data_IF_814196127093
#
_entry.id   IF_814196127093
#
_cell.length_a   1.000
_cell.length_b   1.000
_cell.length_c   1.000
_cell.angle_alpha   90.00
_cell.angle_beta   90.00
_cell.angle_gamma   90.00
#
_symmetry.space_group_name_H-M   'P 1'
#
loop_
_entity.id
_entity.type
_entity.pdbx_description
1 polymer ?
#
# COMPACT_ATOMS: atom_id res chain seq x y z
N UNK A 1 -17.17 -22.18 5.44
CA UNK A 1 -16.20 -21.13 5.16
C UNK A 1 -15.55 -20.34 5.70
N UNK A 2 -14.38 -20.52 6.30
CA UNK A 2 -13.64 -20.03 7.24
C UNK A 2 -13.62 -18.71 6.64
N UNK A 3 -13.39 -17.44 7.25
CA UNK A 3 -13.41 -16.36 7.30
C UNK A 3 -11.93 -16.02 7.92
N UNK A 4 -10.18 -16.19 6.59
CA UNK A 4 -9.46 -15.62 7.24
C UNK A 4 -9.40 -14.29 7.58
N UNK A 5 -9.00 -14.26 8.80
CA UNK A 5 -8.66 -12.83 9.46
C UNK A 5 -7.58 -12.42 9.58
N UNK A 6 -7.33 -11.53 8.09
CA UNK A 6 -5.91 -10.92 7.96
C UNK A 6 -5.79 -9.99 9.16
N UNK A 7 -4.74 -10.71 9.69
CA UNK A 7 -3.34 -10.28 10.71
C UNK A 7 -2.88 -9.39 9.70
N UNK A 8 -3.39 -7.73 10.00
CA UNK A 8 -2.90 -6.15 9.61
C UNK A 8 -1.89 -6.00 10.38
N UNK A 9 -0.73 -6.29 10.05
CA UNK A 9 0.49 -6.07 10.92
C UNK A 9 1.09 -4.44 10.68
N UNK A 10 1.13 -3.69 11.40
CA UNK A 10 1.36 -2.50 11.19
C UNK A 10 2.29 -2.35 10.43
N UNK A 11 3.20 -1.49 9.69
CA UNK A 11 4.65 -1.25 9.21
C UNK A 11 5.34 -1.24 10.20
N UNK A 12 6.64 -1.70 10.26
CA UNK A 12 7.81 -1.25 11.03
C UNK A 12 8.29 -0.03 10.62
N UNK A 13 8.40 0.59 12.23
CA UNK A 13 8.78 1.91 12.02
C UNK A 13 10.10 2.33 11.72
N UNK A 14 10.95 1.24 11.68
CA UNK A 14 12.84 1.50 11.60
C UNK A 14 12.73 0.20 10.49
N UNK A 15 13.76 0.64 9.92
CA UNK A 15 14.63 -0.50 8.95
C UNK A 15 14.77 -2.00 9.70
N UNK A 16 14.41 -2.85 9.31
CA UNK A 16 14.45 -3.72 9.45
C UNK A 16 14.99 -4.81 8.13
N UNK A 17 16.56 -5.65 8.43
CA UNK A 17 16.57 -6.25 7.34
C UNK A 17 16.28 -7.80 7.07
N UNK A 18 15.97 -8.42 5.95
CA UNK A 18 15.39 -9.44 5.64
C UNK A 18 13.95 -8.88 4.76
N UNK A 19 13.64 -7.77 4.44
CA UNK A 19 12.53 -7.70 3.57
C UNK A 19 12.87 -7.73 2.63
N UNK A 20 14.13 -7.83 1.46
CA UNK A 20 14.13 -7.88 0.27
C UNK A 20 14.61 -6.09 -0.39
N UNK A 21 14.66 -5.04 0.49
CA UNK A 21 15.23 -3.55 0.27
C UNK A 21 16.35 -3.63 1.16
N UNK A 22 17.18 -2.91 0.75
CA UNK A 22 18.46 -2.20 1.41
C UNK A 22 18.02 -0.80 2.45
N UNK A 23 19.36 -1.07 2.90
CA UNK A 23 18.93 0.48 4.01
C UNK A 23 18.78 1.60 3.44
N UNK A 24 19.49 1.80 2.31
CA UNK A 24 19.76 2.85 1.31
C UNK A 24 18.39 3.18 0.66
N UNK A 25 17.65 2.29 -0.19
CA UNK A 25 16.59 2.26 -0.57
C UNK A 25 15.34 2.60 0.63
N UNK A 26 15.69 2.37 1.70
CA UNK A 26 14.90 2.54 3.10
C UNK A 26 14.73 4.22 3.46
N UNK A 27 16.10 4.77 3.56
CA UNK A 27 16.71 5.73 4.09
C UNK A 27 15.90 6.80 2.58
N UNK A 28 16.05 6.45 1.56
CA UNK A 28 15.87 7.49 0.13
C UNK A 28 14.28 7.88 0.31
N UNK A 29 13.35 7.10 1.03
CA UNK A 29 11.71 7.51 1.07
C UNK A 29 11.51 8.08 3.23
N UNK A 30 11.98 7.98 3.49
CA UNK A 30 11.92 7.92 5.21
C UNK A 30 11.33 9.17 5.75
N UNK A 31 11.46 10.23 4.29
CA UNK A 31 11.15 11.24 4.30
C UNK A 31 9.97 11.65 3.69
N UNK A 32 8.93 10.52 3.65
CA UNK A 32 7.62 10.51 2.82
C UNK A 32 6.55 11.30 3.56
N UNK A 33 5.47 11.91 3.64
CA UNK A 33 5.16 12.56 4.48
C UNK A 33 3.59 11.69 4.72
N UNK A 34 3.33 11.38 6.27
CA UNK A 34 2.45 11.05 7.23
C UNK A 34 1.05 10.80 6.33
N UNK A 35 0.03 9.98 5.35
CA UNK A 35 -1.13 10.25 4.90
C UNK A 35 -2.20 10.78 6.36
N UNK A 36 -2.84 11.64 5.82
CA UNK A 36 -3.87 12.41 6.74
C UNK A 36 -5.24 12.08 6.94
N UNK A 37 -6.07 11.93 7.58
CA UNK A 37 -7.41 11.60 7.39
C UNK A 37 -7.99 12.21 6.34
N UNK A 38 -7.38 13.63 6.29
CA UNK A 38 -8.05 14.47 4.88
C UNK A 38 -7.47 14.06 3.77
N UNK A 39 -6.47 13.14 3.48
CA UNK A 39 -6.12 13.29 2.09
C UNK A 39 -6.82 11.27 1.87
N UNK A 40 -7.28 10.81 3.03
CA UNK A 40 -8.36 10.15 2.87
C UNK A 40 -9.44 10.19 2.39
N UNK A 41 -10.41 10.82 3.02
CA UNK A 41 -11.34 11.88 2.49
C UNK A 41 -11.62 12.09 1.32
N UNK A 42 -10.31 12.80 0.98
CA UNK A 42 -10.51 13.47 -0.89
C UNK A 42 -10.08 12.44 -1.50
N UNK A 43 -9.65 10.85 -1.16
CA UNK A 43 -8.90 10.37 -2.45
C UNK A 43 -10.01 9.31 -2.67
N UNK A 44 -9.69 9.21 -4.44
CA UNK A 44 -10.86 8.73 -5.19
C UNK A 44 -10.48 6.80 -5.45
N UNK A 45 -11.62 6.33 -5.56
CA UNK A 45 -11.13 4.69 -5.69
C UNK A 45 -10.12 4.49 -6.90
N UNK A 46 -9.13 3.28 -6.72
CA UNK A 46 -8.70 2.65 -8.13
C UNK A 46 -9.54 2.81 -8.96
N UNK A 47 -10.70 2.04 -9.11
CA UNK A 47 -11.25 2.21 -10.91
C UNK A 47 -11.36 3.31 -11.68
N UNK A 48 -11.52 4.00 -10.81
CA UNK A 48 -12.38 5.67 -10.87
C UNK A 48 -11.07 6.61 -11.47
N UNK A 49 -9.56 6.32 -11.21
CA UNK A 49 -8.73 7.34 -11.26
C UNK A 49 -8.06 6.04 -12.69
N UNK A 50 -7.79 4.66 -12.37
CA UNK A 50 -7.30 4.04 -13.49
C UNK A 50 -8.03 2.66 -13.93
N UNK A 51 -9.02 3.36 -14.95
CA UNK A 51 -10.07 2.48 -15.39
C UNK A 51 -9.84 1.27 -15.94
N UNK A 52 -9.03 1.24 -17.30
CA UNK A 52 -7.99 0.39 -17.89
C UNK A 52 -7.42 -0.60 -16.87
N UNK A 53 -7.30 0.00 -16.69
CA UNK A 53 -5.84 -1.11 -15.24
C UNK A 53 -7.07 -1.81 -14.28
N UNK A 54 -8.10 -1.36 -13.65
CA UNK A 54 -9.02 -1.69 -12.88
C UNK A 54 -9.72 -3.14 -14.02
N UNK A 55 -9.89 -2.87 -15.22
CA UNK A 55 -10.24 -3.66 -16.18
C UNK A 55 -9.88 -5.04 -16.74
N UNK A 56 -8.69 -4.64 -16.54
CA UNK A 56 -7.49 -5.94 -16.84
C UNK A 56 -7.24 -6.44 -15.67
N UNK A 57 -7.12 -6.06 -14.94
CA UNK A 57 -7.68 -6.80 -13.63
C UNK A 57 -8.52 -7.89 -13.56
N UNK A 58 -9.91 -7.03 -13.87
CA UNK A 58 -11.06 -7.54 -13.83
C UNK A 58 -11.29 -8.89 -14.66
N UNK A 59 -10.46 -8.55 -15.84
CA UNK A 59 -10.71 -9.84 -16.83
C UNK A 59 -9.82 -10.79 -16.63
N UNK A 60 -9.00 -10.76 -15.92
CA UNK A 60 -7.51 -12.00 -15.05
C UNK A 60 -8.62 -12.76 -14.38
N UNK A 61 -9.46 -12.53 -13.68
CA UNK A 61 -10.34 -13.55 -12.58
C UNK A 61 -10.82 -14.22 -13.45
#
# INVERSE_FOLDING_TARGET
MAKSKLNVTKPDKEFKQGKGFTKEDWDAVSDNPEWTEEDFRNARPFAEVFPDLAESIRRSR
#
